data_IF_826626646691
#
_entry.id   IF_826626646691
#
_cell.length_a   1.000
_cell.length_b   1.000
_cell.length_c   1.000
_cell.angle_alpha   90.00
_cell.angle_beta   90.00
_cell.angle_gamma   90.00
#
_symmetry.space_group_name_H-M   'P 1'
#
loop_
_entity.id
_entity.type
_entity.pdbx_description
1 polymer ?
#
# COMPACT_ATOMS: atom_id res chain seq x y z
N UNK A 1 -8.92 -18.49 1.43
CA UNK A 1 -8.37 -17.67 1.80
C UNK A 1 -8.50 -16.48 0.39
N UNK A 2 -8.43 -16.78 -0.89
CA UNK A 2 -8.43 -16.52 -2.27
C UNK A 2 -10.28 -16.12 -2.48
N UNK A 3 -11.22 -17.26 -2.46
CA UNK A 3 -12.85 -17.31 -2.42
C UNK A 3 -13.43 -16.15 -1.33
N UNK A 4 -12.27 -15.83 -0.33
CA UNK A 4 -13.29 -14.29 0.84
C UNK A 4 -12.91 -13.25 0.12
N UNK A 5 -11.86 -13.23 0.02
CA UNK A 5 -11.04 -12.01 -1.01
C UNK A 5 -12.36 -11.53 -1.94
N UNK A 6 -12.18 -12.44 -3.12
CA UNK A 6 -12.90 -12.24 -3.96
C UNK A 6 -14.97 -11.96 -3.35
N UNK A 7 -15.03 -12.64 -2.99
CA UNK A 7 -16.47 -12.14 -2.61
C UNK A 7 -16.87 -10.73 -1.82
N UNK A 8 -16.07 -10.42 -0.87
CA UNK A 8 -15.45 -9.48 -0.67
C UNK A 8 -15.67 -8.23 -1.57
N UNK A 9 -14.61 -7.94 -2.69
CA UNK A 9 -14.44 -7.20 -4.09
C UNK A 9 -16.13 -7.24 -4.64
N UNK A 10 -16.80 -8.79 -4.91
CA UNK A 10 -18.11 -8.28 -5.74
C UNK A 10 -19.07 -7.44 -4.80
N UNK A 11 -18.88 -7.40 -3.59
CA UNK A 11 -19.66 -7.25 -2.84
C UNK A 11 -19.47 -5.22 -3.02
N UNK A 12 -18.44 -4.96 -2.77
CA UNK A 12 -18.00 -3.10 -2.75
C UNK A 12 -18.45 -3.06 -4.58
N UNK A 13 -18.33 -3.91 -5.43
CA UNK A 13 -18.34 -3.55 -6.80
C UNK A 13 -19.38 -3.42 -7.19
N UNK A 14 -20.89 -3.76 -6.25
CA UNK A 14 -22.27 -3.64 -6.58
C UNK A 14 -22.87 -2.65 -6.08
N UNK A 15 -22.13 -1.66 -5.14
CA UNK A 15 -22.72 -0.76 -4.56
C UNK A 15 -23.16 0.68 -6.03
N UNK A 16 -24.43 1.16 -5.42
CA UNK A 16 -24.80 2.53 -6.17
C UNK A 16 -23.88 3.34 -6.57
N UNK A 17 -24.55 4.64 -7.66
CA UNK A 17 -23.47 5.12 -8.35
C UNK A 17 -22.94 6.13 -7.51
N UNK A 18 -22.05 5.94 -7.66
CA UNK A 18 -20.96 7.20 -6.43
C UNK A 18 -21.27 8.68 -6.48
N UNK A 19 -21.43 9.23 -5.43
CA UNK A 19 -22.21 10.78 -6.08
C UNK A 19 -20.48 11.17 -6.19
N UNK A 20 -20.94 12.28 -7.06
CA UNK A 20 -19.41 12.75 -7.62
C UNK A 20 -18.73 14.03 -6.82
N UNK A 21 -19.42 14.04 -6.13
CA UNK A 21 -19.02 15.05 -4.85
C UNK A 21 -18.13 14.98 -3.91
N UNK A 22 -17.41 16.13 -3.12
CA UNK A 22 -16.30 15.79 -2.33
C UNK A 22 -16.49 14.68 -0.91
N UNK A 23 -17.61 14.40 -0.75
CA UNK A 23 -18.46 13.76 0.33
C UNK A 23 -18.38 12.33 0.09
N UNK A 24 -18.92 12.02 -1.80
CA UNK A 24 -19.07 10.47 -2.34
C UNK A 24 -17.63 10.11 -2.55
N UNK A 25 -16.81 11.11 -3.15
CA UNK A 25 -15.16 10.86 -3.18
C UNK A 25 -14.53 9.94 -2.18
N UNK A 26 -14.64 11.12 -0.46
CA UNK A 26 -14.25 10.61 0.68
C UNK A 26 -14.75 9.48 1.20
N UNK A 27 -16.38 8.96 1.32
CA UNK A 27 -16.99 8.01 1.49
C UNK A 27 -16.00 6.36 0.66
N UNK A 28 -15.94 6.74 -0.64
CA UNK A 28 -15.46 5.59 -1.72
C UNK A 28 -13.97 5.51 -1.04
N UNK A 29 -13.00 6.35 -0.78
CA UNK A 29 -11.79 6.47 -0.22
C UNK A 29 -11.91 5.38 1.01
N UNK A 30 -12.23 5.97 2.20
CA UNK A 30 -12.94 4.95 3.29
C UNK A 30 -13.44 3.46 3.18
N UNK A 31 -14.03 3.62 2.36
CA UNK A 31 -14.84 2.27 2.10
C UNK A 31 -13.42 1.36 1.51
N UNK A 32 -12.49 1.68 0.60
CA UNK A 32 -11.48 1.56 -0.06
C UNK A 32 -10.29 1.19 0.79
N UNK A 33 -9.88 1.75 2.55
CA UNK A 33 -9.65 2.02 3.15
C UNK A 33 -9.60 0.22 4.10
N UNK A 34 -11.30 0.25 4.94
CA UNK A 34 -11.90 -0.49 5.10
C UNK A 34 -11.72 -2.21 4.32
N UNK A 35 -11.83 -2.05 3.00
CA UNK A 35 -11.83 -3.03 2.43
C UNK A 35 -10.57 -3.72 2.40
N UNK A 36 -9.19 -2.97 1.84
CA UNK A 36 -7.45 -2.97 2.17
C UNK A 36 -7.26 -3.55 3.36
N UNK A 37 -7.70 -3.44 4.56
CA UNK A 37 -7.17 -3.51 5.77
C UNK A 37 -8.38 -4.78 6.09
N UNK A 38 -9.86 -4.89 6.12
CA UNK A 38 -10.55 -6.40 5.98
C UNK A 38 -9.89 -7.38 5.21
N UNK A 39 -9.00 -7.14 3.98
CA UNK A 39 -8.18 -7.85 3.78
C UNK A 39 -7.42 -8.50 4.02
N UNK A 40 -6.52 -7.51 4.75
CA UNK A 40 -5.45 -8.01 5.65
C UNK A 40 -5.66 -9.06 6.60
N UNK A 41 -6.87 -8.39 8.16
CA UNK A 41 -7.69 -8.98 8.38
C UNK A 41 -7.86 -10.90 7.81
N UNK A 42 -8.10 -10.86 7.06
CA UNK A 42 -8.77 -12.05 6.29
C UNK A 42 -7.67 -13.11 5.95
N UNK A 43 -6.57 -12.17 5.49
CA UNK A 43 -4.98 -13.05 5.29
C UNK A 43 -4.47 -12.98 6.57
N UNK A 44 -4.75 -12.86 7.39
CA UNK A 44 -4.33 -13.10 9.00
C UNK A 44 -2.91 -12.86 9.35
N UNK A 45 -2.59 -11.29 8.44
CA UNK A 45 -1.46 -10.59 8.20
C UNK A 45 -1.65 -9.06 8.69
N UNK A 46 -0.84 -8.98 10.31
CA UNK A 46 -1.02 -7.36 10.47
C UNK A 46 -0.03 -6.47 9.80
N UNK A 47 -0.96 -5.64 9.17
CA UNK A 47 0.14 -4.49 8.19
C UNK A 47 0.65 -3.23 8.99
N UNK A 48 0.98 -2.77 10.28
CA UNK A 48 1.48 -1.98 10.57
C UNK A 48 2.59 -1.81 10.36
N UNK A 49 3.55 -2.75 11.00
CA UNK A 49 4.92 -2.62 10.57
C UNK A 49 5.56 -2.94 8.93
N UNK A 50 4.44 -3.41 8.10
CA UNK A 50 4.80 -4.08 6.48
C UNK A 50 4.38 -2.64 6.21
N UNK A 51 3.88 -1.77 6.55
CA UNK A 51 3.11 -0.65 6.22
C UNK A 51 4.91 0.90 6.48
N UNK A 52 5.28 0.75 7.55
CA UNK A 52 5.95 1.17 8.05
C UNK A 52 7.50 1.10 7.33
N UNK A 53 7.92 -0.41 6.94
CA UNK A 53 8.82 -0.99 5.73
C UNK A 53 8.77 -0.17 4.47
N UNK A 54 7.45 -0.16 4.33
CA UNK A 54 6.95 0.32 2.81
C UNK A 54 7.47 2.15 2.59
N UNK A 55 6.92 2.74 3.90
CA UNK A 55 6.73 3.94 4.49
C UNK A 55 8.57 4.55 4.09
N UNK A 56 9.74 3.35 4.79
CA UNK A 56 10.82 4.14 5.30
C UNK A 56 11.80 3.71 3.89
N UNK A 57 11.14 2.35 2.90
CA UNK A 57 11.51 2.60 1.69
C UNK A 57 11.00 3.86 0.83
N UNK A 58 10.07 4.08 0.82
CA UNK A 58 9.88 5.44 0.19
C UNK A 58 10.27 6.50 0.66
N UNK A 59 10.83 6.82 2.10
CA UNK A 59 11.72 8.29 2.36
C UNK A 59 13.11 7.80 1.62
N UNK A 60 13.58 6.92 1.70
CA UNK A 60 14.46 6.65 0.94
C UNK A 60 14.95 6.87 -0.59
N UNK A 61 13.95 7.95 -1.46
CA UNK A 61 14.05 8.24 -2.45
C UNK A 61 14.20 9.37 -2.65
N UNK A 62 15.36 10.23 -1.41
CA UNK A 62 16.28 10.75 -1.55
C UNK A 62 17.35 10.77 -1.98
N UNK A 63 17.68 11.94 -3.24
CA UNK A 63 18.49 12.07 -4.40
C UNK A 63 20.07 12.27 -3.75
N UNK A 64 21.52 12.10 -3.48
CA UNK A 64 22.11 12.95 -3.01
C UNK A 64 22.52 14.34 -2.90
N UNK A 65 21.64 14.82 -3.47
CA UNK A 65 21.55 16.24 -3.57
C UNK A 65 20.58 16.73 -2.30
N UNK A 66 20.18 15.97 -1.73
CA UNK A 66 18.80 15.82 -0.60
C UNK A 66 17.65 16.84 -1.06
N UNK A 67 17.31 16.16 -2.26
CA UNK A 67 15.66 16.66 -2.87
C UNK A 67 15.58 15.12 -3.51
N UNK A 68 14.10 15.41 -3.31
CA UNK A 68 13.07 14.53 -4.44
C UNK A 68 13.27 14.38 -5.62
N UNK A 69 13.35 13.54 -6.23
CA UNK A 69 13.12 14.36 -8.10
C UNK A 69 11.79 13.31 -8.39
N UNK A 70 11.75 14.20 -9.80
CA UNK A 70 10.37 13.87 -10.05
C UNK A 70 10.55 13.29 -12.00
N UNK A 71 9.69 12.51 -12.46
CA UNK A 71 9.30 12.39 -13.72
C UNK A 71 8.78 13.20 -14.16
N UNK A 72 9.32 13.99 -15.55
CA UNK A 72 8.87 15.28 -15.87
C UNK A 72 7.38 14.86 -16.26
N UNK A 73 7.32 13.91 -16.58
CA UNK A 73 5.74 13.74 -17.66
C UNK A 73 4.54 13.04 -16.23
N UNK A 74 4.85 12.01 -15.82
CA UNK A 74 3.88 11.08 -14.51
C UNK A 74 4.30 11.84 -13.40
N UNK A 75 5.28 13.12 -13.25
CA UNK A 75 5.12 13.67 -12.29
C UNK A 75 5.35 12.56 -10.52
N UNK A 76 5.60 11.38 -11.08
CA UNK A 76 6.11 10.02 -10.23
C UNK A 76 7.70 10.45 -9.27
N UNK A 77 7.57 10.65 -7.59
CA UNK A 77 8.63 10.30 -7.70
C UNK A 77 10.14 9.18 -7.92
N UNK A 78 10.56 10.30 -8.79
CA UNK A 78 12.01 8.48 -8.95
C UNK A 78 12.91 8.39 -7.67
N UNK A 79 13.76 6.84 -8.53
CA UNK A 79 14.62 6.55 -7.25
C UNK A 79 16.07 6.47 -7.64
N UNK A 80 16.70 7.33 -6.73
CA UNK A 80 18.33 6.90 -6.61
C UNK A 80 18.64 5.72 -7.33
N UNK A 81 19.79 5.90 -7.83
CA UNK A 81 20.80 4.47 -8.32
C UNK A 81 20.96 3.15 -7.29
N UNK A 82 21.35 3.52 -6.23
CA UNK A 82 21.24 2.60 -5.02
C UNK A 82 20.08 2.40 -4.34
N UNK A 83 19.14 3.17 -4.86
CA UNK A 83 17.48 2.74 -3.83
C UNK A 83 17.25 1.07 -3.71
N UNK A 84 17.48 0.43 -4.67
CA UNK A 84 17.06 -1.08 -4.63
C UNK A 84 17.76 -1.80 -3.77
N UNK A 85 19.42 -1.74 -4.08
CA UNK A 85 19.94 -2.19 -3.08
C UNK A 85 19.63 -1.88 -1.45
N UNK A 86 19.54 -0.23 -1.11
CA UNK A 86 19.32 -0.16 0.18
C UNK A 86 18.39 0.13 0.79
N UNK A 87 16.97 0.00 -0.23
CA UNK A 87 15.86 0.59 0.38
C UNK A 87 14.63 -0.37 0.01
N UNK A 88 15.09 -1.07 -0.73
CA UNK A 88 13.40 -2.48 -1.24
C UNK A 88 13.17 -2.91 -0.49
N UNK A 89 12.11 -2.41 -0.37
CA UNK A 89 10.99 -3.38 0.98
C UNK A 89 10.15 -5.00 0.85
N UNK A 90 10.80 -5.41 -0.42
CA UNK A 90 10.48 -6.80 -0.13
C UNK A 90 11.25 -7.48 0.25
N UNK A 91 12.35 -7.71 0.21
CA UNK A 91 13.14 -8.74 1.41
C UNK A 91 12.83 -7.91 2.95
N UNK A 92 12.65 -7.39 3.79
CA UNK A 92 11.94 -6.94 4.81
C UNK A 92 10.72 -6.96 5.14
N UNK A 93 9.88 -6.59 4.06
CA UNK A 93 8.28 -7.72 4.15
C UNK A 93 8.26 -9.12 4.10
N UNK A 94 9.17 -9.89 3.22
CA UNK A 94 9.22 -11.35 3.71
C UNK A 94 9.37 -11.68 5.43
N UNK A 95 10.26 -11.34 5.62
CA UNK A 95 11.23 -10.86 6.98
C UNK A 95 9.95 -10.81 7.67
N UNK A 96 9.47 -10.41 7.75
CA UNK A 96 8.19 -9.98 8.78
C UNK A 96 6.79 -10.38 8.66
N UNK A 97 6.72 -10.58 7.65
CA UNK A 97 5.88 -11.74 7.11
C UNK A 97 6.29 -13.40 7.99
N UNK A 98 7.20 -13.65 7.76
CA UNK A 98 7.90 -14.70 8.33
C UNK A 98 7.86 -14.96 9.72
N UNK A 99 7.93 -13.91 10.54
CA UNK A 99 7.81 -13.16 11.83
C UNK A 99 6.28 -13.45 12.51
N UNK A 100 5.48 -12.68 11.33
CA UNK A 100 4.04 -12.53 11.65
C UNK A 100 3.76 -14.79 11.92
N UNK A 101 4.22 -15.39 10.73
CA UNK A 101 3.55 -17.01 10.84
C UNK A 101 3.93 -17.37 12.26
N UNK A 102 5.61 -17.42 12.85
CA UNK A 102 5.87 -17.86 13.57
C UNK A 102 5.78 -17.70 15.06
N UNK A 103 4.73 -16.77 15.26
CA UNK A 103 4.12 -15.82 16.61
C UNK A 103 3.38 -16.87 17.20
#
# INVERSE_FOLDING_TARGET
LHQALDKAAEKVAKKTPAKQDLVGQVDALIDTLYFTYGSFVLMGVDPERIFDIVHQANMGKMFPDGKAHFDPVTHKILKPDDWEERYAPEPAIKKEIERQIKA
#
